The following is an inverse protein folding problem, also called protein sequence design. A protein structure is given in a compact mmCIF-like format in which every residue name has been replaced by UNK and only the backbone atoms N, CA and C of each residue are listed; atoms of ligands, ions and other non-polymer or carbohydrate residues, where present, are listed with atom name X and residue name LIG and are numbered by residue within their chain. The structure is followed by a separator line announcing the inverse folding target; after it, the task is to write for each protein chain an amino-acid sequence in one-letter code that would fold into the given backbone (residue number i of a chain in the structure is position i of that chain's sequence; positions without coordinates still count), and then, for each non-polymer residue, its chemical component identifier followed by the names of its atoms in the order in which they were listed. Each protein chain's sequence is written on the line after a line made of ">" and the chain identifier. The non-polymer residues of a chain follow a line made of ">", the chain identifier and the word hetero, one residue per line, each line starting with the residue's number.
data_IF_502703321276
#
_entry.id   IF_502703321276
#
_cell.length_a   1.000
_cell.length_b   1.000
_cell.length_c   1.000
_cell.angle_alpha   90.00
_cell.angle_beta   90.00
_cell.angle_gamma   90.00
#
_symmetry.space_group_name_H-M   'P 1'
#
loop_
_entity.id
_entity.type
_entity.pdbx_description
1 polymer ?
#
# COMPACT_ATOMS: atom_id res chain seq x y z
N UNK A 1 -39.89 -33.78 16.94
CA UNK A 1 -38.90 -33.79 16.85
C UNK A 1 -38.16 -33.76 15.69
N UNK A 2 -37.81 -32.01 15.59
CA UNK A 2 -37.09 -31.25 14.52
C UNK A 2 -36.33 -30.15 15.17
N UNK A 3 -34.79 -30.90 15.10
CA UNK A 3 -33.41 -30.47 15.69
C UNK A 3 -32.62 -30.75 15.11
N UNK A 4 -32.40 -31.25 13.62
CA UNK A 4 -31.34 -32.20 13.28
C UNK A 4 -30.67 -30.97 12.32
N UNK A 5 -31.48 -30.41 11.39
CA UNK A 5 -31.32 -29.70 10.05
C UNK A 5 -30.24 -28.77 10.12
N UNK A 6 -29.99 -27.78 10.83
CA UNK A 6 -29.30 -27.03 11.06
C UNK A 6 -27.65 -27.32 11.41
N UNK A 7 -27.25 -28.27 11.66
CA UNK A 7 -25.55 -28.47 11.94
C UNK A 7 -24.99 -28.91 10.74
N UNK A 8 -25.42 -29.47 10.24
CA UNK A 8 -24.86 -29.97 8.85
C UNK A 8 -24.20 -29.16 7.76
N UNK A 9 -24.54 -28.14 7.76
CA UNK A 9 -24.18 -26.93 6.86
C UNK A 9 -23.36 -26.51 7.49
N UNK A 10 -23.28 -26.32 8.60
CA UNK A 10 -22.20 -25.33 9.67
C UNK A 10 -21.11 -26.51 9.61
N UNK A 11 -20.92 -27.92 9.81
CA UNK A 11 -19.50 -28.14 9.33
C UNK A 11 -19.09 -28.36 8.03
N UNK A 12 -19.61 -28.54 6.93
CA UNK A 12 -19.05 -28.50 5.59
C UNK A 12 -18.52 -27.08 5.56
N UNK A 13 -18.80 -26.36 6.08
CA UNK A 13 -18.75 -25.20 5.69
C UNK A 13 -16.96 -24.92 6.32
N UNK A 14 -16.93 -25.43 7.61
CA UNK A 14 -15.73 -25.49 8.03
C UNK A 14 -14.71 -26.22 8.17
N UNK A 15 -14.71 -27.37 7.70
CA UNK A 15 -14.42 -28.36 6.48
C UNK A 15 -13.68 -27.90 5.44
N UNK A 16 -14.08 -27.43 4.60
CA UNK A 16 -14.00 -26.41 3.35
C UNK A 16 -13.05 -25.57 4.13
N UNK A 17 -13.18 -24.33 4.85
CA UNK A 17 -12.39 -23.64 5.11
C UNK A 17 -11.12 -23.92 5.53
N UNK A 18 -11.23 -24.99 6.11
CA UNK A 18 -9.84 -25.32 6.71
C UNK A 18 -8.89 -26.21 5.71
N UNK A 19 -9.53 -26.74 4.86
CA UNK A 19 -9.26 -26.70 3.33
C UNK A 19 -8.53 -26.10 2.81
N UNK A 20 -9.60 -24.94 2.42
CA UNK A 20 -8.64 -23.74 1.49
C UNK A 20 -7.62 -23.27 2.50
N UNK A 21 -7.62 -22.86 3.72
CA UNK A 21 -6.52 -22.51 4.42
C UNK A 21 -5.01 -23.12 4.07
N UNK A 22 -5.22 -24.29 3.95
CA UNK A 22 -3.98 -25.58 3.81
C UNK A 22 -3.60 -25.50 2.71
N UNK A 23 -4.41 -25.26 1.55
CA UNK A 23 -4.04 -25.26 0.15
C UNK A 23 -3.62 -23.82 -0.26
N UNK A 24 -3.77 -22.73 0.65
CA UNK A 24 -3.52 -21.05 0.52
C UNK A 24 -2.17 -21.03 1.39
N UNK A 25 -1.65 -22.00 2.63
CA UNK A 25 -0.17 -22.26 3.49
C UNK A 25 0.68 -23.17 2.25
N UNK A 26 0.07 -23.93 1.53
CA UNK A 26 1.07 -24.52 0.49
C UNK A 26 1.16 -23.87 -0.58
N UNK A 27 0.71 -22.99 -1.20
CA UNK A 27 1.15 -22.07 -1.99
C UNK A 27 1.52 -20.87 -1.56
N UNK A 28 1.54 -20.23 -0.37
CA UNK A 28 2.43 -19.05 -0.29
C UNK A 28 3.64 -19.72 0.01
N UNK A 29 3.75 -20.72 0.70
CA UNK A 29 5.13 -21.62 1.29
C UNK A 29 5.81 -22.21 -0.13
N UNK A 30 5.40 -22.05 -1.23
CA UNK A 30 5.84 -22.27 -2.66
C UNK A 30 6.41 -21.22 -3.08
N UNK A 31 5.68 -20.49 -3.12
CA UNK A 31 6.16 -19.12 -3.88
C UNK A 31 7.38 -18.54 -2.94
N UNK A 32 7.42 -18.45 -1.35
CA UNK A 32 8.55 -18.52 -0.65
C UNK A 32 9.92 -18.86 -0.87
N UNK A 33 9.61 -20.26 -1.35
CA UNK A 33 10.70 -21.39 -1.47
C UNK A 33 11.28 -21.49 -3.23
N UNK A 34 10.26 -20.47 -3.78
CA UNK A 34 10.79 -20.18 -5.59
C UNK A 34 11.86 -18.99 -5.52
N UNK A 35 11.46 -17.80 -4.52
CA UNK A 35 11.91 -16.77 -4.36
C UNK A 35 13.76 -16.69 -3.88
N UNK A 36 13.89 -17.88 -2.91
CA UNK A 36 15.20 -18.41 -2.61
C UNK A 36 16.22 -19.42 -3.51
N UNK A 37 15.66 -19.83 -4.82
CA UNK A 37 15.99 -20.44 -5.51
C UNK A 37 16.19 -20.05 -7.15
N UNK A 38 15.89 -18.40 -7.33
CA UNK A 38 16.06 -17.97 -9.00
C UNK A 38 15.61 -18.87 -9.97
N UNK A 39 14.52 -19.94 -9.76
CA UNK A 39 15.22 -20.66 -11.47
C UNK A 39 13.49 -21.09 -11.83
N UNK A 40 12.41 -20.89 -10.53
CA UNK A 40 10.84 -21.11 -11.71
C UNK A 40 10.20 -19.60 -12.06
N UNK A 41 10.19 -19.72 -13.37
CA UNK A 41 9.63 -19.13 -14.84
C UNK A 41 7.94 -19.88 -14.94
N UNK A 42 7.21 -20.13 -13.91
CA UNK A 42 5.84 -20.51 -13.80
C UNK A 42 5.22 -19.55 -12.65
N UNK A 43 3.73 -20.04 -13.17
CA UNK A 43 2.43 -19.53 -12.75
C UNK A 43 2.67 -19.92 -10.87
N UNK A 44 2.91 -18.13 -10.54
CA UNK A 44 3.33 -18.43 -8.45
C UNK A 44 1.98 -18.96 -8.02
N UNK A 45 2.45 -20.02 -7.22
CA UNK A 45 1.43 -21.32 -6.16
C UNK A 45 0.35 -20.43 -5.89
N UNK A 46 0.22 -18.86 -5.18
CA UNK A 46 -0.50 -17.71 -4.50
C UNK A 46 -2.05 -17.50 -5.93
N UNK A 47 -1.44 -16.64 -7.41
CA UNK A 47 -2.00 -16.82 -8.27
C UNK A 47 -2.72 -18.32 -8.85
N UNK A 48 -2.13 -19.58 -8.72
CA UNK A 48 -2.61 -20.58 -9.35
C UNK A 48 -3.96 -21.34 -8.04
N UNK A 49 -4.01 -20.18 -6.75
CA UNK A 49 -4.69 -20.47 -5.58
C UNK A 49 -5.80 -19.70 -6.15
N UNK A 50 -5.55 -18.68 -6.37
CA UNK A 50 -6.41 -17.78 -6.62
C UNK A 50 -7.50 -17.95 -8.41
N UNK A 51 -6.96 -18.75 -8.62
CA UNK A 51 -8.02 -18.76 -10.07
C UNK A 51 -8.27 -20.44 -10.16
N UNK A 52 -8.57 -20.60 -9.22
CA UNK A 52 -8.72 -21.98 -8.80
C UNK A 52 -9.73 -21.81 -8.00
N UNK A 53 -9.96 -21.09 -6.94
CA UNK A 53 -10.77 -20.94 -5.89
C UNK A 53 -11.59 -19.75 -6.12
N UNK A 54 -10.91 -18.57 -6.70
CA UNK A 54 -11.88 -17.52 -6.81
C UNK A 54 -11.96 -16.87 -5.45
N UNK A 55 -13.65 -16.62 -5.98
CA UNK A 55 -14.58 -15.72 -5.11
C UNK A 55 -14.95 -17.07 -3.43
N UNK A 56 -14.87 -17.97 -3.75
CA UNK A 56 -15.25 -19.35 -2.87
C UNK A 56 -13.93 -19.10 -1.70
N UNK A 57 -12.55 -18.14 -1.88
CA UNK A 57 -11.58 -18.02 -1.00
C UNK A 57 -11.85 -16.88 -0.44
N UNK A 58 -12.72 -15.84 -0.85
CA UNK A 58 -13.21 -14.71 0.07
C UNK A 58 -13.21 -14.88 1.15
N UNK A 59 -14.28 -15.79 1.97
CA UNK A 59 -14.44 -15.74 3.21
C UNK A 59 -13.25 -15.53 4.21
N UNK A 60 -12.40 -16.77 3.24
CA UNK A 60 -10.79 -16.97 4.12
C UNK A 60 -10.16 -15.95 4.10
N UNK A 61 -10.18 -15.05 2.97
CA UNK A 61 -9.10 -13.62 3.67
C UNK A 61 -9.76 -13.21 4.20
N UNK A 62 -10.92 -12.68 4.34
CA UNK A 62 -11.21 -11.87 4.98
C UNK A 62 -11.29 -12.56 6.56
N UNK A 63 -11.72 -13.51 7.07
CA UNK A 63 -11.40 -13.72 8.69
C UNK A 63 -9.67 -14.14 8.72
N UNK A 64 -8.68 -14.39 7.49
CA UNK A 64 -7.29 -14.37 8.57
C UNK A 64 -7.29 -12.40 8.33
N UNK A 65 -7.44 -11.74 7.85
CA UNK A 65 -7.53 -10.01 7.54
C UNK A 65 -8.03 -9.93 8.99
N UNK A 66 -9.29 -10.09 9.53
CA UNK A 66 -10.35 -9.72 10.39
C UNK A 66 -9.36 -10.42 11.61
N UNK A 67 -8.96 -11.40 12.19
CA UNK A 67 -8.43 -12.07 13.14
C UNK A 67 -7.03 -11.23 13.51
N UNK A 68 -5.98 -10.98 12.54
CA UNK A 68 -4.85 -10.67 12.36
C UNK A 68 -5.43 -8.89 12.69
N UNK A 69 -5.75 -8.45 12.35
CA UNK A 69 -6.79 -7.19 12.90
C UNK A 69 -6.68 -7.37 14.54
N UNK A 70 -7.90 -7.81 15.28
CA UNK A 70 -8.19 -8.41 16.68
C UNK A 70 -7.16 -8.66 17.09
N UNK A 71 -6.98 -9.65 17.20
CA UNK A 71 -5.46 -10.74 17.58
C UNK A 71 -4.34 -9.88 18.46
N UNK A 72 -3.68 -9.50 17.02
CA UNK A 72 -2.14 -9.36 16.70
C UNK A 72 -1.47 -10.68 16.31
N UNK A 73 -2.01 -11.65 16.73
CA UNK A 73 -1.86 -13.29 16.83
C UNK A 73 -2.48 -13.63 15.59
N UNK A 74 -1.50 -13.40 14.13
CA UNK A 74 -2.28 -13.54 12.76
C UNK A 74 -2.00 -14.74 12.19
N UNK A 75 -1.28 -15.20 12.50
CA UNK A 75 -0.65 -16.98 12.12
C UNK A 75 0.51 -16.14 11.22
N UNK A 76 0.71 -16.69 10.33
CA UNK A 76 2.69 -16.68 9.32
C UNK A 76 1.76 -15.20 8.69
N UNK A 77 2.66 -14.20 8.69
CA UNK A 77 2.70 -13.02 8.26
C UNK A 77 2.29 -12.54 6.71
N UNK A 78 3.04 -13.58 6.00
CA UNK A 78 2.93 -13.96 4.41
C UNK A 78 1.92 -14.63 3.83
N UNK A 79 0.96 -14.99 5.11
CA UNK A 79 -0.32 -15.37 5.08
C UNK A 79 -0.91 -14.12 4.89
N UNK A 80 -1.32 -13.81 5.61
CA UNK A 80 -2.14 -12.28 5.62
C UNK A 80 -1.59 -11.43 4.75
N UNK A 81 -0.43 -11.29 4.18
CA UNK A 81 -0.22 -10.52 3.19
C UNK A 81 -0.71 -11.42 1.65
N UNK A 82 -0.72 -12.48 1.65
CA UNK A 82 -1.18 -12.96 0.80
C UNK A 82 -3.12 -13.00 0.84
N UNK A 83 -3.67 -12.73 1.99
CA UNK A 83 -5.22 -12.75 1.98
C UNK A 83 -5.19 -11.19 1.55
N UNK A 84 -4.41 -10.54 2.03
CA UNK A 84 -4.97 -9.00 1.86
C UNK A 84 -4.67 -8.92 0.14
N UNK A 85 -3.41 -9.32 -0.68
CA UNK A 85 -3.53 -9.60 -2.06
C UNK A 85 -5.03 -9.97 -2.75
N UNK A 86 -5.35 -11.19 -2.19
CA UNK A 86 -6.44 -12.28 -2.11
C UNK A 86 -7.49 -10.89 -2.25
N UNK A 87 -7.82 -10.09 -1.77
CA UNK A 87 -8.53 -9.11 -1.65
C UNK A 87 -9.06 -8.32 -2.49
N UNK A 88 -7.67 -7.50 -2.51
CA UNK A 88 -7.38 -6.71 -3.64
C UNK A 88 -7.60 -7.30 -5.36
N UNK A 89 -7.39 -8.52 -5.43
CA UNK A 89 -7.75 -8.96 -6.60
C UNK A 89 -8.90 -9.69 -6.87
N UNK A 90 -9.61 -9.85 -5.86
CA UNK A 90 -10.70 -10.10 -5.93
C UNK A 90 -11.79 -8.92 -6.43
N UNK A 91 -10.95 -7.57 -5.63
CA UNK A 91 -11.71 -6.45 -6.10
C UNK A 91 -13.10 -6.62 -5.67
N UNK A 92 -13.34 -6.67 -3.99
CA UNK A 92 -14.61 -6.60 -3.53
C UNK A 92 -14.53 -5.90 -2.12
N UNK A 93 -15.35 -4.70 -3.14
CA UNK A 93 -15.58 -3.78 -2.58
C UNK A 93 -15.69 -3.25 -1.45
N UNK A 94 -16.66 -4.19 -0.17
CA UNK A 94 -16.86 -4.19 1.02
C UNK A 94 -15.26 -4.80 1.77
N UNK A 95 -14.10 -4.94 1.02
CA UNK A 95 -12.65 -5.51 1.75
C UNK A 95 -12.03 -3.89 2.77
N UNK A 96 -12.32 -3.24 2.47
CA UNK A 96 -12.12 -1.46 2.30
C UNK A 96 -12.36 -1.20 4.07
N UNK A 97 -13.70 -1.93 4.65
CA UNK A 97 -13.32 -1.36 6.07
C UNK A 97 -12.58 -2.77 7.21
N UNK A 98 -12.12 -4.21 6.34
CA UNK A 98 -11.46 -4.56 7.08
C UNK A 98 -9.72 -4.26 6.44
N UNK A 99 -9.96 -3.93 5.49
CA UNK A 99 -7.93 -3.10 5.10
C UNK A 99 -7.86 -1.96 5.95
N UNK A 100 -8.74 -1.08 6.00
CA UNK A 100 -8.89 -0.21 6.96
C UNK A 100 -8.15 -0.09 8.71
N UNK A 101 -9.38 -1.55 9.26
CA UNK A 101 -9.15 -2.29 10.23
C UNK A 101 -7.57 -2.69 10.73
N UNK A 102 -6.92 -3.12 9.67
CA UNK A 102 -5.59 -3.70 9.67
C UNK A 102 -4.63 -2.78 9.55
N UNK A 103 -5.30 -1.97 8.76
CA UNK A 103 -3.80 -0.39 8.75
C UNK A 103 -3.69 -0.14 9.79
N UNK A 104 -4.93 -0.03 10.88
CA UNK A 104 -4.49 1.15 11.46
C UNK A 104 -4.51 -0.27 13.02
N UNK A 105 -4.62 -1.28 12.84
CA UNK A 105 -3.96 -1.54 13.97
C UNK A 105 -2.73 -1.58 14.70
N UNK A 106 -2.75 -1.55 16.42
CA UNK A 106 -1.35 -1.36 16.59
C UNK A 106 -1.07 -2.59 17.33
N UNK A 107 -1.73 -4.42 17.11
CA UNK A 107 -0.92 -5.11 17.46
C UNK A 107 -0.23 -5.66 15.93
N UNK A 108 -0.02 -5.45 14.95
CA UNK A 108 0.53 -5.71 13.66
C UNK A 108 1.66 -4.90 13.53
N UNK A 109 2.64 -5.51 12.82
CA UNK A 109 4.53 -5.11 12.91
C UNK A 109 3.63 -4.27 11.54
N UNK A 110 4.89 -3.32 11.62
CA UNK A 110 4.87 -2.29 10.35
C UNK A 110 4.52 -2.23 9.18
N UNK A 111 5.10 -3.42 8.87
CA UNK A 111 5.04 -4.14 7.29
C UNK A 111 3.97 -4.53 6.88
N UNK A 112 3.03 -5.00 7.53
CA UNK A 112 1.43 -5.57 7.60
C UNK A 112 0.70 -4.37 7.54
N UNK A 113 0.82 -3.59 8.73
CA UNK A 113 0.36 -2.58 8.63
C UNK A 113 0.46 -1.64 7.31
N UNK A 114 1.11 -1.27 6.95
CA UNK A 114 1.48 -0.64 5.63
C UNK A 114 1.00 -1.54 4.26
N UNK A 115 1.50 -2.54 4.06
CA UNK A 115 0.35 -3.42 3.19
C UNK A 115 -0.82 -3.34 2.87
N UNK A 116 -1.40 -3.56 4.16
CA UNK A 116 -2.99 -2.98 4.42
C UNK A 116 -2.88 -1.82 3.96
N UNK A 117 -2.85 -0.79 4.03
CA UNK A 117 -2.70 0.24 3.56
C UNK A 117 -2.93 0.58 1.94
N UNK A 118 -1.63 0.18 1.85
CA UNK A 118 -1.41 0.06 0.17
C UNK A 118 -2.70 -0.18 -0.44
N UNK A 119 -3.12 -1.56 0.03
CA UNK A 119 -4.11 -2.12 -1.02
C UNK A 119 -5.05 -1.44 -0.22
N UNK A 120 -5.75 -0.80 0.53
CA UNK A 120 -6.90 -0.18 0.93
C UNK A 120 -6.78 1.35 0.04
N UNK A 121 -5.93 2.00 -0.06
CA UNK A 121 -5.48 2.73 -1.32
C UNK A 121 -5.76 2.28 -2.55
N UNK A 122 -5.41 1.21 -3.02
CA UNK A 122 -5.61 0.68 -4.17
C UNK A 122 -7.22 0.23 -4.80
N UNK A 123 -7.69 -0.10 -4.08
CA UNK A 123 -9.35 -0.73 -3.82
C UNK A 123 -9.48 1.12 -3.52
N UNK A 124 -9.58 2.00 -2.95
CA UNK A 124 -10.53 2.87 -2.46
C UNK A 124 -10.43 4.21 -4.10
N UNK A 125 -11.88 4.51 -3.92
CA UNK A 125 -11.61 5.64 -5.43
C UNK A 125 -10.94 6.93 -5.29
N UNK A 126 -10.54 7.71 -6.09
CA UNK A 126 -9.55 8.29 -6.24
C UNK A 126 -9.63 9.38 -5.36
N UNK A 127 -11.22 9.79 -5.42
CA UNK A 127 -11.24 11.11 -4.16
C UNK A 127 -10.72 10.86 -3.06
N UNK A 128 -10.96 9.51 -2.14
CA UNK A 128 -10.76 9.43 -1.08
C UNK A 128 -9.50 8.91 -0.72
N UNK A 129 -8.26 8.44 -1.56
CA UNK A 129 -7.16 7.80 -0.95
C UNK A 129 -6.44 9.44 -0.43
N UNK A 130 -6.27 10.87 -0.64
CA UNK A 130 -5.80 11.92 0.21
C UNK A 130 -6.57 11.64 1.40
N UNK A 131 -7.42 11.57 2.05
CA UNK A 131 -8.45 11.50 3.14
C UNK A 131 -7.94 10.14 4.21
N UNK A 132 -7.56 9.17 3.38
CA UNK A 132 -7.06 7.95 4.36
C UNK A 132 -5.36 8.22 4.30
N UNK A 133 -4.65 8.85 3.72
CA UNK A 133 -2.85 9.15 3.65
C UNK A 133 -3.57 9.98 4.96
N UNK A 134 -4.33 11.16 5.13
CA UNK A 134 -3.91 12.11 6.17
C UNK A 134 -4.50 11.59 7.31
N UNK A 135 -5.56 10.48 7.31
CA UNK A 135 -5.61 9.56 8.71
C UNK A 135 -4.46 8.99 8.91
N UNK A 136 -3.99 8.34 8.27
CA UNK A 136 -2.68 7.91 8.95
C UNK A 136 -1.86 8.56 9.54
N UNK A 137 -1.44 9.47 8.53
CA UNK A 137 -0.48 10.79 9.26
C UNK A 137 -0.99 11.06 10.58
N UNK A 138 -1.80 11.37 11.17
CA UNK A 138 -2.62 11.80 12.39
C UNK A 138 -2.65 11.02 12.85
N UNK A 139 -3.04 9.27 12.95
CA UNK A 139 -2.85 8.65 13.74
C UNK A 139 -1.69 7.84 14.08
N UNK A 140 -0.45 8.29 13.38
CA UNK A 140 0.63 7.67 13.46
C UNK A 140 1.60 8.20 13.78
N UNK A 141 2.63 8.42 14.80
CA UNK A 141 3.23 8.66 15.30
C UNK A 141 5.25 8.33 14.95
N UNK A 142 4.97 7.37 14.53
CA UNK A 142 6.36 6.65 13.85
C UNK A 142 7.32 7.55 12.60
N UNK A 143 8.26 7.81 13.17
CA UNK A 143 9.08 8.63 11.87
C UNK A 143 8.70 8.07 10.31
N UNK A 144 9.50 6.60 10.37
CA UNK A 144 9.47 6.10 9.06
C UNK A 144 7.77 6.34 8.34
N UNK A 145 7.09 5.88 9.06
CA UNK A 145 5.31 5.72 8.95
C UNK A 145 5.19 7.27 8.26
N UNK A 146 5.50 7.86 9.02
CA UNK A 146 4.65 9.17 8.63
C UNK A 146 5.60 9.96 7.56
N UNK A 147 6.77 9.58 7.40
CA UNK A 147 7.57 9.86 6.30
C UNK A 147 7.20 9.21 4.79
N UNK A 148 6.42 8.13 4.78
CA UNK A 148 6.24 7.00 4.20
C UNK A 148 5.52 7.58 3.62
N UNK A 149 4.43 7.72 4.48
CA UNK A 149 2.83 7.90 4.19
C UNK A 149 2.90 9.55 3.16
N UNK A 150 3.55 10.72 4.00
CA UNK A 150 4.14 11.24 2.88
C UNK A 150 4.40 11.73 1.17
N UNK A 151 5.61 10.36 1.52
CA UNK A 151 5.45 9.89 -0.23
C UNK A 151 4.76 9.26 -1.07
N UNK A 152 3.31 9.04 -0.41
CA UNK A 152 2.47 8.62 -0.57
C UNK A 152 1.64 9.55 -1.73
N UNK A 153 1.36 10.63 -0.64
CA UNK A 153 0.66 11.99 -1.07
C UNK A 153 1.43 12.48 -1.73
N UNK A 154 2.25 12.77 -2.26
CA UNK A 154 3.29 13.23 -3.02
C UNK A 154 2.91 12.75 -4.85
N UNK A 155 2.96 11.23 -4.41
CA UNK A 155 2.81 10.39 -5.92
C UNK A 155 1.74 10.73 -6.37
N UNK A 156 0.50 10.61 -5.21
CA UNK A 156 -1.34 10.83 -5.79
C UNK A 156 -1.01 12.34 -6.84
N UNK A 157 -0.01 13.31 -5.89
CA UNK A 157 -0.01 14.43 -6.87
C UNK A 157 -0.74 15.60 -6.84
N UNK A 158 -1.96 15.17 -5.74
CA UNK A 158 -3.01 15.86 -5.40
C UNK A 158 -2.50 17.20 -4.64
N UNK A 159 -3.06 18.65 -4.79
CA UNK A 159 -3.11 19.23 -4.13
C UNK A 159 -3.84 19.81 -3.08
N UNK A 160 -5.37 19.05 -3.19
CA UNK A 160 -6.31 19.18 -1.87
C UNK A 160 -5.51 18.01 -0.83
N UNK A 161 -3.94 17.63 -0.57
CA UNK A 161 -3.64 17.05 0.53
C UNK A 161 -2.99 18.34 0.84
N UNK A 162 -2.46 19.68 0.41
CA UNK A 162 -1.66 20.90 0.94
C UNK A 162 -2.24 21.36 2.22
N UNK A 163 -3.84 21.79 2.67
CA UNK A 163 -3.95 22.14 3.64
C UNK A 163 -3.96 20.70 4.51
N UNK A 164 -4.26 19.88 4.73
CA UNK A 164 -3.74 18.92 5.82
C UNK A 164 -2.32 18.77 6.12
N UNK A 165 -1.73 18.58 5.19
CA UNK A 165 0.04 18.88 5.10
C UNK A 165 0.63 20.08 6.10
N UNK A 166 0.05 21.29 5.71
CA UNK A 166 0.16 22.31 6.56
C UNK A 166 -0.22 22.42 7.89
N UNK A 167 -1.50 21.90 7.86
CA UNK A 167 -1.97 21.67 9.53
C UNK A 167 -1.75 20.53 10.20
N UNK A 168 -0.73 19.48 9.80
CA UNK A 168 -0.08 18.59 10.72
C UNK A 168 1.35 19.04 10.63
N UNK A 169 2.37 19.77 10.09
CA UNK A 169 3.59 19.86 9.92
C UNK A 169 4.20 20.46 11.22
N UNK A 170 2.96 21.07 11.93
CA UNK A 170 3.58 21.81 13.11
C UNK A 170 3.79 20.58 14.46
N UNK A 171 3.71 19.49 14.11
CA UNK A 171 2.65 18.22 15.31
C UNK A 171 4.24 17.52 14.97
N UNK A 172 5.10 17.31 13.57
CA UNK A 172 5.97 16.67 13.48
C UNK A 172 7.21 17.17 14.10
N UNK A 173 7.46 16.29 14.67
CA UNK A 173 8.82 16.25 15.22
C UNK A 173 10.37 15.98 15.08
N UNK A 174 9.87 15.18 14.08
CA UNK A 174 11.54 14.23 13.31
C UNK A 174 11.69 15.48 12.53
N UNK A 175 12.78 15.85 12.42
CA UNK A 175 13.24 16.43 11.63
C UNK A 175 13.35 16.83 9.71
N UNK A 176 13.81 15.07 9.85
CA UNK A 176 13.81 14.64 8.57
C UNK A 176 12.57 14.51 7.89
N UNK A 177 11.57 13.69 8.58
CA UNK A 177 10.01 14.13 8.73
C UNK A 177 9.23 15.65 7.89
N UNK A 178 9.61 16.29 9.03
CA UNK A 178 9.25 17.73 8.94
C UNK A 178 9.67 18.82 7.58
N UNK A 179 11.25 18.13 7.41
CA UNK A 179 11.92 18.64 5.68
C UNK A 179 11.43 18.10 4.56
N UNK A 180 10.46 16.37 5.12
CA UNK A 180 9.88 15.95 4.10
C UNK A 180 8.57 16.63 3.29
N UNK A 181 8.12 16.67 4.76
CA UNK A 181 6.42 17.51 4.43
C UNK A 181 6.59 18.96 4.54
N UNK A 182 7.55 19.71 4.19
CA UNK A 182 7.74 20.77 3.89
C UNK A 182 8.24 20.82 2.17
N UNK A 183 8.71 20.01 1.69
CA UNK A 183 8.75 19.39 0.44
C UNK A 183 7.59 18.98 -0.58
N UNK A 184 7.13 18.25 0.89
CA UNK A 184 5.62 17.84 -0.09
C UNK A 184 4.81 19.23 -0.36
N UNK A 185 4.50 20.00 0.27
CA UNK A 185 3.93 21.28 0.14
C UNK A 185 4.17 21.82 -0.62
N UNK A 186 5.55 22.14 -1.03
CA UNK A 186 5.98 22.74 -2.47
C UNK A 186 5.69 22.24 -3.95
N UNK A 187 5.47 20.97 -3.41
CA UNK A 187 5.79 20.24 -4.41
C UNK A 187 4.11 19.68 -5.14
N UNK A 188 3.28 20.05 -4.09
CA UNK A 188 1.84 19.69 -3.97
C UNK A 188 1.22 21.32 -4.40
N UNK A 189 2.03 22.23 -3.89
CA UNK A 189 1.07 23.54 -3.91
C UNK A 189 1.20 24.42 -5.72
N UNK A 190 1.29 24.02 -6.39
CA UNK A 190 1.98 25.29 -7.37
C UNK A 190 1.24 24.25 -9.03
N UNK A 191 0.10 23.98 -9.16
CA UNK A 191 0.00 23.50 -10.23
C UNK A 191 0.34 23.92 -11.76
N UNK A 192 1.20 24.90 -11.91
CA UNK A 192 2.05 25.50 -12.91
C UNK A 192 3.12 24.81 -12.69
N UNK A 193 3.58 24.37 -11.63
CA UNK A 193 5.25 24.52 -11.73
C UNK A 193 5.94 22.56 -11.11
N UNK A 194 6.54 22.75 -11.91
CA UNK A 194 7.44 21.38 -11.53
C UNK A 194 8.29 21.44 -10.50
N UNK A 195 8.46 20.94 -9.42
CA UNK A 195 9.49 20.86 -8.47
C UNK A 195 10.71 20.01 -8.65
N UNK A 196 12.02 20.26 -8.53
CA UNK A 196 13.06 18.74 -8.66
C UNK A 196 12.88 18.21 -7.05
N UNK A 197 12.23 16.43 -7.45
CA UNK A 197 11.99 15.62 -6.48
C UNK A 197 13.38 14.88 -5.90
N UNK A 198 14.34 14.49 -7.14
CA UNK A 198 15.84 14.02 -7.00
C UNK A 198 16.35 14.27 -8.25
N UNK A 199 17.72 14.38 -7.71
CA UNK A 199 18.72 14.98 -8.23
C UNK A 199 20.04 13.81 -7.73
N UNK A 200 20.54 13.62 -9.30
CA UNK A 200 21.87 12.75 -9.10
C UNK A 200 23.07 13.07 -10.02
N UNK A 201 24.27 13.45 -9.79
CA UNK A 201 25.33 13.83 -10.46
C UNK A 201 25.76 12.44 -11.49
N UNK A 202 26.16 12.16 -12.77
CA UNK A 202 26.57 11.03 -12.69
C UNK A 202 27.70 11.30 -13.82
N UNK A 203 29.18 11.19 -12.81
CA UNK A 203 30.78 11.30 -12.75
C UNK A 203 31.04 10.94 -14.61
N UNK A 204 30.72 9.76 -14.45
CA UNK A 204 31.10 9.33 -16.18
C UNK A 204 30.40 10.12 -17.41
N UNK A 205 29.48 10.82 -17.28
CA UNK A 205 28.99 11.37 -18.44
C UNK A 205 29.01 12.58 -17.73
N UNK A 206 29.89 13.31 -16.96
CA UNK A 206 29.48 14.64 -16.32
C UNK A 206 28.24 14.96 -16.15
N UNK A 207 27.09 14.60 -16.43
CA UNK A 207 25.99 14.96 -16.35
C UNK A 207 24.73 15.18 -15.13
N UNK A 208 23.87 15.76 -15.53
CA UNK A 208 22.67 15.82 -14.09
C UNK A 208 21.43 15.05 -14.09
N UNK A 209 20.93 13.70 -14.11
CA UNK A 209 19.89 13.13 -13.77
C UNK A 209 18.77 13.97 -12.71
N UNK A 210 17.74 14.91 -13.49
CA UNK A 210 16.73 15.44 -12.40
C UNK A 210 15.46 14.76 -12.68
N UNK A 211 14.66 15.02 -11.51
CA UNK A 211 13.74 13.73 -11.77
C UNK A 211 12.39 15.18 -11.02
N UNK A 212 11.66 15.71 -11.52
CA UNK A 212 10.19 16.51 -10.83
C UNK A 212 9.20 16.23 -11.15
N UNK A 213 8.61 16.56 -9.83
CA UNK A 213 6.57 16.23 -9.94
C UNK A 213 6.42 17.90 -10.23
N UNK A 214 5.37 17.33 -10.37
CA UNK A 214 4.53 18.49 -10.57
C UNK A 214 3.06 18.12 -9.81
N UNK A 215 2.54 19.46 -9.62
CA UNK A 215 0.83 19.07 -8.79
C UNK A 215 0.30 18.30 -10.15
N UNK A 216 -0.93 17.61 -9.63
CA UNK A 216 -2.16 17.42 -10.67
C UNK A 216 -1.47 16.30 -11.47
N UNK A 217 0.55 15.87 -11.56
CA UNK A 217 0.73 15.19 -12.82
C UNK A 217 1.57 13.38 -11.67
N UNK A 218 0.48 12.69 -12.36
CA UNK A 218 1.27 11.25 -11.46
C UNK A 218 2.51 10.38 -12.06
N UNK A 219 3.24 11.03 -12.85
CA UNK A 219 4.45 10.61 -13.26
C UNK A 219 5.52 11.42 -13.07
N UNK A 220 6.79 10.86 -12.77
CA UNK A 220 7.71 12.01 -12.65
C UNK A 220 7.79 12.85 -14.18
N UNK A 221 8.56 13.65 -14.32
CA UNK A 221 9.51 14.36 -15.77
C UNK A 221 11.29 14.06 -15.48
N UNK A 222 11.54 13.07 -15.95
CA UNK A 222 13.01 13.15 -15.85
C UNK A 222 13.65 14.07 -17.35
N UNK A 223 14.68 14.64 -16.74
CA UNK A 223 15.55 15.48 -17.66
C UNK A 223 17.11 14.84 -17.28
N UNK A 224 17.86 15.10 -18.46
CA UNK A 224 19.25 14.93 -17.91
C UNK A 224 20.14 16.52 -18.46
N UNK A 225 20.79 17.02 -17.50
CA UNK A 225 21.15 18.60 -17.87
C UNK A 225 22.77 18.22 -17.84
N UNK A 226 22.98 19.61 -18.51
CA UNK A 226 25.02 19.66 -18.44
C UNK A 226 25.42 20.34 -17.23
N UNK A 227 24.58 21.24 -16.51
CA UNK A 227 24.45 21.94 -15.31
C UNK A 227 23.40 21.40 -14.77
N UNK A 228 23.45 21.77 -13.31
CA UNK A 228 22.78 21.67 -12.14
C UNK A 228 21.18 21.27 -12.20
N UNK A 229 20.30 20.46 -11.92
CA UNK A 229 19.17 20.64 -11.81
C UNK A 229 18.45 22.29 -11.33
N UNK A 230 17.77 22.69 -12.41
CA UNK A 230 17.28 24.11 -11.94
C UNK A 230 15.98 23.54 -10.79
N UNK A 231 15.75 24.23 -10.23
CA UNK A 231 14.68 24.22 -8.74
C UNK A 231 13.36 24.06 -9.16
N UNK A 232 12.95 24.37 -10.40
CA UNK A 232 11.61 24.32 -10.89
C UNK A 232 12.12 24.20 -12.32
N UNK A 233 10.80 23.52 -13.18
CA UNK A 233 10.86 23.44 -14.85
C UNK A 233 9.13 24.04 -14.77
N UNK A 234 8.81 24.51 -15.85
CA UNK A 234 6.76 24.69 -16.33
C UNK A 234 6.56 23.02 -16.01
N UNK A 235 5.40 22.99 -15.80
CA UNK A 235 4.61 22.10 -16.06
C UNK A 235 3.74 21.74 -17.62
N UNK A 236 4.21 21.95 -18.63
CA UNK A 236 4.42 21.83 -20.13
C UNK A 236 4.73 20.81 -20.36
N UNK A 237 3.80 19.99 -20.76
CA UNK A 237 4.96 18.89 -22.40
C UNK A 237 5.61 19.73 -23.09
N UNK A 238 6.90 19.88 -23.34
CA UNK A 238 7.62 19.74 -24.82
C UNK A 238 7.77 18.76 -25.39
#
# INVERSE_FOLDING_TARGET
>A
MMVVMMSACTQEGAVEQLRLQSELERAVLADQMALVNEERKGEQGFQAFLKRHGEDAAPLFEKLVADAAKSGDGGNPSLIEAAVDGLVLLKKGYSRELLKGLASSDKVGFELSRSALDALIEVSPSNERVGILVERLRQRQDPKDQFSTVDDLIKLASSEAVPYLKDIRPGISDAKTARHVDKAIALLGEPGVCRVYSEKFREVTGRWGCVYRCAGAIRSRERVMESGCPSTIPNQDE
#
